data_IF_144604896331
#
_entry.id   IF_144604896331
#
_cell.length_a   1.000
_cell.length_b   1.000
_cell.length_c   1.000
_cell.angle_alpha   90.00
_cell.angle_beta   90.00
_cell.angle_gamma   90.00
#
_symmetry.space_group_name_H-M   'P 1'
#
loop_
_entity.id
_entity.type
_entity.pdbx_description
1 polymer ?
#
# COMPACT_ATOMS: atom_id res chain seq x y z
N UNK A 1 -50.24 -77.11 34.62
CA UNK A 1 -49.88 -76.89 33.24
C UNK A 1 -51.27 -76.16 32.35
N UNK A 2 -50.68 -74.89 32.25
CA UNK A 2 -51.46 -73.57 31.37
C UNK A 2 -50.34 -73.69 30.37
N UNK A 3 -51.27 -73.32 29.07
CA UNK A 3 -50.56 -72.52 27.37
C UNK A 3 -50.70 -71.13 27.57
N UNK A 4 -50.05 -70.59 27.74
CA UNK A 4 -49.96 -69.07 27.41
C UNK A 4 -49.86 -69.09 26.04
N UNK A 5 -51.07 -68.06 25.14
CA UNK A 5 -50.89 -68.14 23.84
C UNK A 5 -50.37 -66.57 24.02
N UNK A 6 -49.81 -66.40 22.92
CA UNK A 6 -48.81 -64.85 22.59
C UNK A 6 -49.91 -64.66 21.33
N UNK A 7 -50.76 -63.42 21.82
CA UNK A 7 -51.09 -62.25 20.83
C UNK A 7 -50.04 -61.83 19.86
N UNK A 8 -50.04 -61.67 18.52
CA UNK A 8 -48.90 -61.12 17.35
C UNK A 8 -50.17 -59.82 17.41
N UNK A 9 -49.19 -58.68 17.59
CA UNK A 9 -49.72 -57.94 17.41
C UNK A 9 -48.77 -57.16 15.93
N UNK A 10 -50.62 -57.17 15.01
CA UNK A 10 -50.28 -56.81 13.70
C UNK A 10 -49.84 -55.17 13.30
N UNK A 11 -48.77 -54.56 13.40
CA UNK A 11 -47.98 -52.97 12.92
C UNK A 11 -48.32 -52.98 11.78
N UNK A 12 -49.40 -51.92 11.10
CA UNK A 12 -49.96 -51.78 10.00
C UNK A 12 -48.84 -50.56 9.38
N UNK A 13 -48.27 -51.17 8.71
CA UNK A 13 -47.48 -50.28 7.91
C UNK A 13 -47.94 -49.17 6.64
N UNK A 14 -48.54 -48.05 7.04
CA UNK A 14 -49.53 -46.99 6.86
C UNK A 14 -49.55 -45.74 7.35
N UNK A 15 -47.87 -45.17 8.04
CA UNK A 15 -48.34 -43.48 8.45
C UNK A 15 -47.57 -42.87 7.77
N UNK A 16 -47.81 -42.51 6.10
CA UNK A 16 -47.30 -41.26 5.31
C UNK A 16 -47.11 -40.34 6.08
N UNK A 17 -46.09 -39.79 6.68
CA UNK A 17 -45.72 -38.31 7.19
C UNK A 17 -45.41 -37.70 6.35
N UNK A 18 -46.42 -36.74 5.82
CA UNK A 18 -46.08 -35.51 4.97
C UNK A 18 -44.91 -34.57 5.48
N UNK A 19 -43.89 -34.62 5.86
CA UNK A 19 -42.65 -33.43 5.88
C UNK A 19 -43.04 -32.69 5.04
N UNK A 20 -43.73 -31.42 5.46
CA UNK A 20 -43.41 -30.27 4.51
C UNK A 20 -42.32 -29.31 5.04
N UNK A 21 -41.01 -30.13 3.89
CA UNK A 21 -39.89 -28.64 3.96
C UNK A 21 -40.61 -27.16 3.65
N UNK A 22 -40.58 -26.59 4.90
CA UNK A 22 -40.25 -25.19 4.50
C UNK A 22 -39.33 -25.37 3.69
N UNK A 23 -38.57 -24.65 2.60
CA UNK A 23 -37.83 -23.78 2.13
C UNK A 23 -37.52 -22.77 2.88
N UNK A 24 -36.52 -22.67 3.83
CA UNK A 24 -35.98 -21.32 4.11
C UNK A 24 -34.99 -21.08 3.12
N UNK A 25 -35.28 -20.02 2.26
CA UNK A 25 -34.77 -18.92 1.16
C UNK A 25 -34.08 -18.04 2.05
N UNK A 26 -32.53 -18.37 2.26
CA UNK A 26 -31.83 -17.82 2.97
C UNK A 26 -31.52 -16.65 1.50
N UNK A 27 -32.04 -15.92 1.88
CA UNK A 27 -31.39 -14.67 0.85
C UNK A 27 -30.15 -13.49 1.50
N UNK A 28 -28.79 -14.22 0.66
CA UNK A 28 -27.85 -14.09 0.78
C UNK A 28 -27.26 -12.52 0.98
N UNK A 29 -27.89 -11.31 1.86
CA UNK A 29 -27.67 -10.27 1.52
C UNK A 29 -26.12 -9.83 1.18
N UNK A 30 -25.87 -8.67 -0.34
CA UNK A 30 -24.41 -9.03 -0.40
C UNK A 30 -23.81 -7.72 0.93
N UNK A 31 -22.89 -8.55 1.48
CA UNK A 31 -21.88 -7.72 2.26
C UNK A 31 -21.06 -5.86 1.59
N UNK A 32 -22.13 -5.45 2.04
CA UNK A 32 -21.25 -4.30 1.45
C UNK A 32 -19.80 -3.89 2.29
N UNK A 33 -19.05 -4.12 1.13
CA UNK A 33 -17.87 -3.72 1.59
C UNK A 33 -17.53 -2.90 2.59
N UNK A 34 -17.53 -2.62 3.60
CA UNK A 34 -16.58 -1.17 3.76
C UNK A 34 -16.27 -1.03 3.44
N UNK A 35 -16.17 0.49 3.13
CA UNK A 35 -15.04 1.16 2.50
C UNK A 35 -14.33 1.74 3.48
N UNK A 36 -13.10 1.14 3.85
CA UNK A 36 -12.27 2.02 4.61
C UNK A 36 -11.97 3.01 4.42
N UNK A 37 -12.26 4.19 5.12
CA UNK A 37 -11.72 5.12 5.03
C UNK A 37 -10.05 5.27 4.55
N UNK A 38 -9.96 5.64 3.55
CA UNK A 38 -8.79 5.92 3.47
C UNK A 38 -7.50 6.87 3.89
N UNK A 39 -6.71 6.27 4.20
CA UNK A 39 -5.41 6.92 4.64
C UNK A 39 -4.80 8.20 3.45
N UNK A 40 -4.60 7.86 2.38
CA UNK A 40 -4.65 9.33 1.61
C UNK A 40 -5.39 9.81 0.74
N UNK A 41 -5.44 11.21 0.71
CA UNK A 41 -6.27 11.75 -0.56
C UNK A 41 -7.07 11.14 -1.43
N UNK A 42 -5.47 10.88 -2.39
CA UNK A 42 -5.52 10.27 -3.44
C UNK A 42 -5.33 8.71 -3.77
N UNK A 43 -5.61 7.87 -4.36
CA UNK A 43 -6.21 6.91 -4.33
C UNK A 43 -6.50 6.45 -5.46
N UNK A 44 -5.36 5.04 -5.92
CA UNK A 44 -5.90 3.88 -6.84
C UNK A 44 -6.21 2.68 -6.40
N UNK A 45 -7.26 1.78 -7.02
CA UNK A 45 -7.16 0.11 -6.90
C UNK A 45 -5.64 -0.15 -7.73
N UNK A 46 -5.39 -1.47 -7.08
CA UNK A 46 -3.90 -1.87 -7.48
C UNK A 46 -3.47 -1.97 -8.96
N UNK A 47 -4.89 -2.72 -9.85
CA UNK A 47 -4.90 -2.72 -10.86
C UNK A 47 -4.84 -1.21 -11.77
N UNK A 48 -5.61 -0.10 -11.44
CA UNK A 48 -5.05 1.27 -12.21
C UNK A 48 -3.37 1.66 -11.38
N UNK A 49 -2.87 1.18 -10.35
CA UNK A 49 -1.77 1.41 -10.32
C UNK A 49 -1.23 1.09 -11.68
N UNK A 50 -1.29 0.03 -11.40
CA UNK A 50 -0.20 -1.18 -12.68
C UNK A 50 -0.50 -1.14 -13.78
N UNK A 51 -1.51 -0.02 -14.28
CA UNK A 51 -2.12 0.57 -15.87
C UNK A 51 -1.22 1.68 -15.74
N UNK A 52 -0.65 2.72 -14.73
CA UNK A 52 -0.38 4.04 -14.23
C UNK A 52 1.16 3.87 -14.49
N UNK A 53 1.84 2.83 -13.72
CA UNK A 53 3.46 2.61 -13.32
C UNK A 53 3.87 1.61 -14.24
N UNK A 54 4.99 1.52 -14.86
CA UNK A 54 5.46 0.21 -15.10
C UNK A 54 5.95 -0.82 -14.06
N UNK A 55 6.49 -1.93 -14.35
CA UNK A 55 6.45 -3.07 -13.23
C UNK A 55 7.62 -2.61 -12.13
N UNK A 56 8.46 -2.01 -12.56
CA UNK A 56 9.49 -1.29 -11.79
C UNK A 56 9.25 -0.25 -10.86
N UNK A 57 8.81 0.87 -11.37
CA UNK A 57 7.84 1.80 -10.47
C UNK A 57 6.66 1.00 -9.72
N UNK A 58 6.26 0.25 -9.60
CA UNK A 58 5.10 -0.44 -9.18
C UNK A 58 5.91 -0.87 -8.13
N UNK A 59 6.94 -1.28 -8.47
CA UNK A 59 7.65 -2.23 -7.22
C UNK A 59 8.39 -1.61 -5.78
N UNK A 60 8.64 0.06 -6.42
CA UNK A 60 9.43 0.70 -5.39
C UNK A 60 8.50 1.22 -4.87
N UNK A 61 7.32 2.22 -5.71
CA UNK A 61 6.59 3.10 -5.26
C UNK A 61 5.50 2.35 -4.03
N UNK A 62 4.76 1.10 -4.74
CA UNK A 62 3.65 0.11 -3.97
C UNK A 62 4.20 -0.82 -3.28
N UNK A 63 5.28 -1.13 -3.53
CA UNK A 63 6.00 -2.60 -2.83
C UNK A 63 6.96 -2.48 -1.99
N UNK A 64 7.56 -0.95 -2.21
CA UNK A 64 8.89 -0.83 -0.78
C UNK A 64 10.32 -1.54 -1.80
N UNK A 65 10.26 -1.87 -2.96
CA UNK A 65 11.64 -2.06 -3.37
C UNK A 65 12.57 -0.71 -3.35
N UNK A 66 13.58 -1.16 -3.72
CA UNK A 66 14.68 0.17 -3.87
C UNK A 66 15.52 0.03 -5.45
N UNK A 67 15.49 0.86 -5.55
CA UNK A 67 16.16 1.69 -7.22
C UNK A 67 17.56 1.03 -6.93
N UNK A 68 18.42 0.71 -7.40
CA UNK A 68 19.76 0.09 -7.58
C UNK A 68 20.68 1.67 -7.38
N UNK A 69 21.59 1.71 -6.23
CA UNK A 69 22.32 3.18 -6.79
C UNK A 69 22.72 3.81 -7.84
N UNK A 70 23.16 4.91 -7.86
CA UNK A 70 23.79 5.38 -9.09
C UNK A 70 22.82 5.41 -10.85
N UNK A 71 21.47 4.58 -10.44
CA UNK A 71 21.68 4.42 -12.15
C UNK A 71 20.15 5.46 -12.44
N UNK A 72 20.04 6.19 -11.04
CA UNK A 72 19.07 7.62 -11.69
C UNK A 72 19.56 8.51 -11.76
N UNK A 73 19.18 8.95 -13.60
CA UNK A 73 19.39 10.50 -14.10
C UNK A 73 19.44 11.66 -12.93
N UNK A 74 18.37 11.75 -12.28
CA UNK A 74 17.99 12.49 -11.50
C UNK A 74 19.09 12.57 -9.93
N UNK A 75 19.32 11.70 -10.07
CA UNK A 75 20.67 11.80 -8.94
C UNK A 75 22.22 13.35 -9.29
N UNK A 76 22.35 13.17 -10.42
CA UNK A 76 23.10 14.39 -10.96
C UNK A 76 22.41 15.57 -11.77
N UNK A 77 21.01 15.62 -11.73
CA UNK A 77 20.20 16.70 -11.32
C UNK A 77 20.42 17.74 -10.91
N UNK A 78 21.03 18.87 -10.69
CA UNK A 78 21.20 19.81 -10.47
C UNK A 78 20.65 21.26 -10.88
N UNK A 79 19.70 21.43 -12.04
CA UNK A 79 18.79 22.19 -12.32
C UNK A 79 17.80 22.64 -11.38
N UNK A 80 17.74 24.59 -11.56
CA UNK A 80 16.24 24.61 -10.94
C UNK A 80 15.15 23.80 -11.39
N UNK A 81 14.22 24.11 -10.53
CA UNK A 81 13.11 23.43 -10.66
C UNK A 81 12.26 22.52 -9.57
N UNK A 82 11.57 21.77 -9.48
CA UNK A 82 10.94 20.95 -8.43
C UNK A 82 10.69 19.83 -8.72
N UNK A 83 10.72 18.55 -8.03
CA UNK A 83 10.76 17.25 -7.89
C UNK A 83 9.42 16.79 -7.44
N UNK A 84 8.45 16.11 -8.05
CA UNK A 84 7.32 15.68 -8.06
C UNK A 84 6.84 14.26 -7.86
N UNK A 85 5.92 13.70 -7.06
CA UNK A 85 5.66 12.58 -7.02
C UNK A 85 5.41 11.62 -8.70
N UNK A 86 6.11 10.84 -8.70
CA UNK A 86 5.49 10.05 -10.03
C UNK A 86 3.90 9.35 -10.31
N UNK A 87 3.52 8.89 -9.23
CA UNK A 87 2.06 8.72 -9.08
C UNK A 87 1.25 9.95 -8.93
N UNK A 88 1.32 10.53 -8.69
CA UNK A 88 0.50 11.53 -8.28
C UNK A 88 0.10 13.60 -8.26
N UNK A 89 1.56 13.47 -9.43
CA UNK A 89 2.24 14.97 -9.20
C UNK A 89 2.14 15.24 -8.21
N UNK A 90 1.74 15.20 -7.00
CA UNK A 90 1.97 16.08 -5.56
C UNK A 90 3.84 16.83 -5.88
N UNK A 91 4.17 18.19 -5.94
CA UNK A 91 5.13 18.44 -5.11
C UNK A 91 5.78 17.90 -3.94
N UNK A 92 7.09 17.70 -4.26
CA UNK A 92 7.61 17.06 -3.24
C UNK A 92 8.86 17.61 -2.32
N UNK A 93 9.98 17.98 -3.49
CA UNK A 93 11.06 18.60 -3.33
C UNK A 93 11.31 19.72 -3.88
N UNK A 94 12.26 21.01 -3.58
CA UNK A 94 12.76 21.97 -4.57
C UNK A 94 14.37 21.62 -4.83
N UNK A 95 15.07 21.91 -6.21
CA UNK A 95 16.16 21.73 -6.16
C UNK A 95 17.03 22.53 -5.51
N UNK A 96 16.72 23.51 -4.87
CA UNK A 96 17.25 24.35 -3.92
C UNK A 96 17.94 23.41 -2.92
N UNK A 97 17.18 22.42 -2.22
CA UNK A 97 17.40 21.77 -1.14
C UNK A 97 18.18 20.53 -1.45
N UNK A 98 18.30 19.95 -2.66
CA UNK A 98 18.89 18.96 -3.24
C UNK A 98 20.75 19.27 -2.87
N UNK A 99 21.83 18.07 -2.89
CA UNK A 99 22.82 17.90 -2.33
C UNK A 99 23.26 16.26 -3.11
N UNK A 100 24.71 16.63 -3.26
CA UNK A 100 25.02 15.65 -3.38
C UNK A 100 25.53 14.62 -1.69
N UNK A 101 25.05 13.89 -1.92
CA UNK A 101 25.31 12.82 -0.53
C UNK A 101 26.30 11.59 -1.02
N UNK A 102 26.69 11.49 -2.18
CA UNK A 102 27.56 10.30 -2.36
C UNK A 102 27.32 8.86 -2.63
N UNK A 103 25.53 8.82 -2.30
CA UNK A 103 25.14 7.17 -1.70
C UNK A 103 24.55 6.94 -2.98
N UNK A 104 24.34 7.93 -4.11
CA UNK A 104 23.70 7.22 -5.64
C UNK A 104 22.44 7.50 -5.55
N UNK A 105 21.62 7.88 -4.80
CA UNK A 105 20.37 8.53 -4.84
C UNK A 105 19.79 10.20 -4.78
N UNK A 106 19.15 10.37 -5.69
CA UNK A 106 18.75 11.62 -5.18
C UNK A 106 18.34 12.41 -3.71
N UNK A 107 19.09 12.78 -3.22
CA UNK A 107 19.39 13.61 -2.13
C UNK A 107 18.65 14.83 -1.10
N UNK A 108 17.97 15.43 -0.42
CA UNK A 108 17.34 16.57 0.13
C UNK A 108 17.66 16.73 1.19
N UNK A 109 18.11 17.75 1.71
CA UNK A 109 17.74 18.27 2.95
C UNK A 109 16.73 18.46 3.91
N UNK A 110 15.62 18.88 2.86
CA UNK A 110 14.35 19.63 3.05
C UNK A 110 13.18 19.46 2.33
N UNK A 111 11.97 18.67 2.62
CA UNK A 111 11.10 18.48 1.32
C UNK A 111 10.18 19.94 1.36
N UNK A 112 9.26 20.03 0.49
CA UNK A 112 8.12 21.11 0.87
C UNK A 112 7.43 20.83 1.82
N UNK A 113 6.77 21.67 2.66
CA UNK A 113 6.48 21.30 3.98
C UNK A 113 4.68 20.88 3.62
N UNK A 114 4.70 19.34 4.62
CA UNK A 114 3.67 18.92 4.25
C UNK A 114 3.67 17.78 3.02
N UNK A 115 4.63 17.83 2.03
CA UNK A 115 4.93 16.98 0.92
C UNK A 115 4.91 15.60 1.27
N UNK A 116 5.79 15.07 2.35
CA UNK A 116 5.70 14.33 2.47
C UNK A 116 5.64 14.10 3.81
N UNK A 117 5.04 12.53 4.16
CA UNK A 117 4.85 11.84 5.15
C UNK A 117 6.06 10.77 5.73
N UNK A 118 6.12 10.17 7.33
CA UNK A 118 6.94 9.49 7.73
C UNK A 118 6.32 8.07 8.13
N UNK A 119 6.96 7.08 8.56
CA UNK A 119 6.34 5.98 9.37
C UNK A 119 7.85 5.36 10.03
N UNK A 120 7.79 4.25 10.92
CA UNK A 120 8.61 3.69 11.49
C UNK A 120 8.75 2.06 10.18
N UNK A 121 9.76 1.73 9.23
CA UNK A 121 9.93 0.67 8.82
C UNK A 121 11.54 -0.14 9.75
N UNK A 122 10.83 -1.04 10.34
CA UNK A 122 11.13 -2.12 10.78
C UNK A 122 12.11 -3.48 10.03
N UNK A 123 12.36 -3.63 8.39
CA UNK A 123 12.55 -4.64 7.55
C UNK A 123 14.00 -4.60 8.15
N UNK A 124 14.82 -5.66 7.66
CA UNK A 124 15.98 -6.59 7.67
C UNK A 124 17.07 -6.03 8.92
N UNK A 125 15.95 -6.22 10.24
CA UNK A 125 16.66 -6.01 11.70
C UNK A 125 17.15 -4.54 12.07
N UNK A 126 16.28 -3.74 10.80
CA UNK A 126 16.70 -2.14 11.41
C UNK A 126 15.54 -1.67 11.17
N UNK A 127 15.81 -0.73 12.09
CA UNK A 127 14.99 0.68 12.83
C UNK A 127 15.02 2.00 11.40
N UNK A 128 14.38 1.86 10.53
CA UNK A 128 14.56 3.45 9.56
C UNK A 128 13.42 4.26 9.55
N UNK A 129 13.77 5.42 9.26
CA UNK A 129 12.10 6.24 8.93
C UNK A 129 11.93 6.53 7.89
N UNK A 130 10.87 5.53 7.18
CA UNK A 130 10.76 5.64 5.73
C UNK A 130 9.97 6.54 5.37
N UNK A 131 9.74 7.68 4.28
CA UNK A 131 9.21 8.43 3.92
C UNK A 131 8.36 8.19 2.52
N UNK A 132 7.13 9.00 2.94
CA UNK A 132 6.16 8.47 1.09
C UNK A 132 5.48 10.03 0.96
N UNK A 133 4.98 10.16 -0.11
CA UNK A 133 3.83 11.03 -0.48
C UNK A 133 2.82 11.24 0.15
N UNK A 134 2.74 12.39 1.31
CA UNK A 134 1.60 12.52 1.93
C UNK A 134 -0.03 12.48 0.90
N UNK A 135 0.49 12.80 -0.18
CA UNK A 135 -1.02 12.15 -0.97
C UNK A 135 -1.75 11.32 -1.39
N UNK A 136 -0.48 10.59 -1.92
CA UNK A 136 -1.26 8.99 -2.20
C UNK A 136 -0.53 7.75 -1.86
N UNK A 137 0.29 8.07 -0.66
CA UNK A 137 1.31 6.67 0.03
C UNK A 137 2.51 6.17 -0.89
N UNK A 138 2.59 6.64 -2.18
CA UNK A 138 3.68 6.06 -2.68
C UNK A 138 5.13 6.25 -2.05
N UNK A 139 5.85 5.35 -1.77
CA UNK A 139 6.48 4.98 -1.11
C UNK A 139 8.27 6.06 -1.87
N UNK A 140 8.85 6.27 -1.52
CA UNK A 140 9.86 7.47 -1.91
C UNK A 140 11.43 7.26 -1.74
N UNK A 141 11.43 6.59 0.03
CA UNK A 141 12.94 6.53 0.18
C UNK A 141 12.81 6.49 1.93
N UNK A 142 14.23 6.86 2.02
CA UNK A 142 14.24 6.73 3.88
C UNK A 142 14.86 8.12 4.55
N UNK A 143 14.61 8.73 5.47
CA UNK A 143 15.19 9.91 6.13
C UNK A 143 16.32 9.60 7.29
N UNK A 144 17.11 9.81 7.14
CA UNK A 144 18.99 9.67 7.84
C UNK A 144 19.18 10.93 8.83
N UNK A 145 19.60 10.99 9.93
CA UNK A 145 20.27 12.16 10.27
C UNK A 145 21.54 12.81 10.07
N UNK A 146 21.83 12.20 8.58
CA UNK A 146 23.55 12.28 8.54
C UNK A 146 23.25 13.38 7.44
N UNK A 147 22.71 14.37 7.59
CA UNK A 147 22.39 15.31 6.38
C UNK A 147 22.77 16.88 6.71
N UNK A 148 22.89 17.29 5.97
CA UNK A 148 23.57 18.74 5.80
C UNK A 148 22.79 19.83 6.83
N UNK A 149 23.54 20.96 7.32
CA UNK A 149 22.69 21.98 8.25
C UNK A 149 21.57 22.73 6.78
N UNK A 150 20.46 23.68 7.50
CA UNK A 150 20.26 23.36 8.57
C UNK A 150 19.29 22.70 9.21
N UNK A 151 19.13 21.37 8.70
CA UNK A 151 18.12 20.16 9.20
C UNK A 151 18.89 19.21 9.57
N UNK A 152 20.10 18.77 9.17
CA UNK A 152 20.36 17.87 9.66
C UNK A 152 20.26 16.45 8.95
N UNK A 153 18.94 16.58 8.39
CA UNK A 153 18.53 15.42 7.27
C UNK A 153 18.90 15.14 6.35
N UNK A 154 18.74 13.97 6.04
CA UNK A 154 19.22 13.21 4.41
C UNK A 154 17.81 12.51 4.15
N UNK A 155 17.44 13.09 3.34
CA UNK A 155 16.00 12.47 2.70
C UNK A 155 16.81 11.87 1.41
N UNK A 156 17.09 10.31 1.46
CA UNK A 156 17.41 9.37 0.64
C UNK A 156 16.13 8.54 -0.57
N UNK A 157 16.35 9.44 -1.89
CA UNK A 157 15.11 9.27 -2.54
C UNK A 157 15.43 7.88 -3.73
N UNK A 158 14.17 7.27 -4.40
CA UNK A 158 14.39 6.61 -5.35
C UNK A 158 14.19 7.60 -6.41
N UNK A 159 15.03 7.68 -6.62
CA UNK A 159 14.71 9.21 -8.48
C UNK A 159 13.71 8.26 -9.15
N UNK A 160 13.79 6.71 -9.44
CA UNK A 160 11.92 6.74 -9.81
C UNK A 160 11.00 7.03 -9.79
N UNK A 161 10.30 7.19 -8.18
CA UNK A 161 9.53 7.48 -7.78
C UNK A 161 9.28 9.60 -7.57
N UNK A 162 10.33 10.17 -8.90
CA UNK A 162 9.64 11.30 -9.08
C UNK A 162 10.24 11.38 -10.22
N UNK A 163 9.19 12.69 -10.88
CA UNK A 163 9.44 13.48 -12.08
C UNK A 163 9.83 14.80 -11.36
N UNK A 164 10.61 15.27 -12.29
CA UNK A 164 11.43 16.80 -12.70
C UNK A 164 11.20 17.64 -13.57
N UNK A 165 9.99 18.94 -13.00
CA UNK A 165 10.00 19.73 -13.80
C UNK A 165 10.45 20.92 -13.54
N UNK A 166 11.50 21.64 -14.37
CA UNK A 166 12.17 22.27 -14.68
C UNK A 166 10.90 23.90 -14.65
N UNK A 167 12.20 24.94 -13.73
CA UNK A 167 11.28 25.71 -13.16
C UNK A 167 11.55 26.90 -14.66
#
# INVERSE_FOLDING_TARGET
>A
MAKVYGKRLFMNRRMLFKLSIAGLVVRAQPIAAKEEASEFPFQLSKSEWKARLTPFEFAVMREEATERAFTSPLNSNYENGTYHCKGCDQELYRSLHKFDSGTGWPSFWKEIDGAVGTRKDRKFFMIRTECHCSNCGSHLGHIFDDGPQPTGKRHCINGVSLVFYKA
#
